data_IF_435090119836
#
_entry.id   IF_435090119836
#
_cell.length_a   1.000
_cell.length_b   1.000
_cell.length_c   1.000
_cell.angle_alpha   90.00
_cell.angle_beta   90.00
_cell.angle_gamma   90.00
#
_symmetry.space_group_name_H-M   'P 1'
#
loop_
_entity.id
_entity.type
_entity.pdbx_description
1 polymer ?
#
# COMPACT_ATOMS: atom_id res chain seq x y z
N UNK A 1 8.79 33.39 -49.51
CA UNK A 1 8.99 33.00 -48.34
C UNK A 1 7.26 33.02 -47.80
N UNK A 2 7.37 31.52 -47.56
CA UNK A 2 5.40 31.39 -47.51
C UNK A 2 4.92 30.24 -47.04
N UNK A 3 5.36 29.89 -45.90
CA UNK A 3 5.68 28.79 -45.02
C UNK A 3 5.73 28.74 -43.53
N UNK A 4 5.20 30.02 -42.70
CA UNK A 4 5.55 30.06 -41.19
C UNK A 4 3.79 29.74 -40.51
N UNK A 5 2.61 29.98 -41.28
CA UNK A 5 1.52 29.97 -40.35
C UNK A 5 0.86 28.28 -40.16
N UNK A 6 1.38 27.66 -40.49
CA UNK A 6 0.80 26.52 -40.80
C UNK A 6 1.25 25.57 -39.66
N UNK A 7 2.65 26.17 -38.98
CA UNK A 7 3.27 25.15 -38.02
C UNK A 7 2.85 25.35 -36.34
N UNK A 8 2.01 26.84 -36.30
CA UNK A 8 1.84 26.86 -34.87
C UNK A 8 0.28 26.67 -34.68
N UNK A 9 -0.56 26.36 -36.03
CA UNK A 9 -2.06 25.69 -36.18
C UNK A 9 -1.87 24.29 -35.58
N UNK A 10 -0.67 23.72 -36.17
CA UNK A 10 -0.76 22.33 -35.78
C UNK A 10 -0.86 22.08 -34.08
N UNK A 11 0.57 22.69 -33.65
CA UNK A 11 0.47 22.60 -32.30
C UNK A 11 -0.48 23.12 -31.23
N UNK A 12 -1.70 24.25 -31.90
CA UNK A 12 -2.52 24.41 -30.57
C UNK A 12 -3.60 23.19 -31.01
N UNK A 13 -4.04 22.38 -32.35
CA UNK A 13 -4.37 21.50 -31.89
C UNK A 13 -4.21 20.10 -31.21
N UNK A 14 -3.05 19.72 -31.10
CA UNK A 14 -2.53 18.64 -30.19
C UNK A 14 -2.38 19.13 -28.45
N UNK A 15 -2.13 20.30 -28.33
CA UNK A 15 -2.13 21.02 -27.00
C UNK A 15 -3.53 20.86 -26.57
N UNK A 16 -5.21 21.45 -27.38
CA UNK A 16 -6.36 21.12 -27.38
C UNK A 16 -6.55 19.41 -27.14
N UNK A 17 -6.20 18.45 -27.71
CA UNK A 17 -6.78 17.40 -27.30
C UNK A 17 -6.22 16.77 -26.10
N UNK A 18 -5.07 17.19 -25.46
CA UNK A 18 -4.34 16.55 -24.38
C UNK A 18 -4.59 17.20 -22.99
N UNK A 19 -5.86 18.45 -23.14
CA UNK A 19 -6.57 18.99 -22.23
C UNK A 19 -7.25 18.56 -21.75
N UNK A 20 -8.88 17.73 -22.71
CA UNK A 20 -9.61 17.41 -22.43
C UNK A 20 -9.72 15.81 -22.16
N UNK A 21 -8.65 14.74 -21.55
CA UNK A 21 -9.12 14.06 -20.72
C UNK A 21 -8.87 14.59 -18.97
N UNK A 22 -10.63 14.18 -19.07
CA UNK A 22 -11.09 14.21 -17.70
C UNK A 22 -10.61 12.90 -17.43
N UNK A 23 -9.39 12.93 -16.27
CA UNK A 23 -8.98 12.03 -15.96
C UNK A 23 -10.37 11.85 -14.67
N UNK A 24 -11.39 10.82 -14.75
CA UNK A 24 -12.31 10.42 -13.80
C UNK A 24 -11.77 9.90 -12.58
N UNK A 25 -11.37 10.86 -11.76
CA UNK A 25 -11.01 10.24 -10.70
C UNK A 25 -11.58 9.47 -10.19
N UNK A 26 -12.17 8.21 -10.11
CA UNK A 26 -13.13 7.03 -8.94
C UNK A 26 -12.34 7.44 -7.93
N UNK A 27 -13.26 8.23 -7.17
CA UNK A 27 -13.48 8.09 -6.01
C UNK A 27 -14.49 6.72 -5.32
N UNK A 28 -13.49 5.66 -5.25
CA UNK A 28 -13.99 4.58 -4.84
C UNK A 28 -13.57 4.77 -2.87
N UNK A 29 -14.70 5.13 -2.59
CA UNK A 29 -15.10 5.05 -0.96
C UNK A 29 -14.64 3.49 -0.45
N UNK A 30 -13.53 3.35 0.68
CA UNK A 30 -13.10 2.26 1.13
C UNK A 30 -14.43 1.74 1.25
N UNK A 31 -15.88 0.74 0.26
CA UNK A 31 -17.02 0.60 0.17
C UNK A 31 -17.26 0.13 2.02
N UNK A 32 -18.30 0.26 2.36
CA UNK A 32 -19.64 0.25 3.31
C UNK A 32 -19.25 -1.20 4.31
N UNK A 33 -18.73 -1.93 3.40
CA UNK A 33 -19.01 -3.39 4.47
C UNK A 33 -17.25 -3.33 4.74
N UNK A 34 -17.48 -3.79 6.30
CA UNK A 34 -16.03 -3.82 7.33
C UNK A 34 -15.87 -4.93 6.85
N UNK A 35 -14.56 -5.12 5.78
CA UNK A 35 -13.56 -5.89 5.32
C UNK A 35 -12.07 -5.61 5.98
N UNK A 36 -12.32 -6.77 7.02
CA UNK A 36 -10.97 -6.98 7.88
C UNK A 36 -9.98 -7.03 6.56
N UNK A 37 -8.83 -6.77 6.75
CA UNK A 37 -7.73 -6.25 5.68
C UNK A 37 -6.43 -7.26 5.75
N UNK A 38 -6.43 -7.38 4.62
CA UNK A 38 -4.17 -8.09 5.09
C UNK A 38 -3.70 -7.10 4.08
N UNK A 39 -2.62 -6.83 4.85
CA UNK A 39 -1.93 -5.36 4.07
C UNK A 39 -0.72 -6.12 3.97
N UNK A 40 -0.02 -6.07 2.98
CA UNK A 40 1.48 -5.78 2.45
C UNK A 40 2.07 -4.79 2.34
N UNK A 41 3.08 -4.58 3.34
CA UNK A 41 3.75 -2.99 3.46
C UNK A 41 5.13 -3.25 2.92
N UNK A 42 5.87 -2.69 1.82
CA UNK A 42 6.76 -2.64 1.52
C UNK A 42 7.58 -1.42 1.82
N UNK A 43 8.50 -1.61 2.53
CA UNK A 43 9.38 -0.01 2.80
C UNK A 43 10.90 -0.38 1.84
N UNK A 44 11.14 0.50 1.10
CA UNK A 44 12.93 0.84 0.32
C UNK A 44 13.01 2.12 0.27
N UNK A 45 13.65 2.57 -0.45
CA UNK A 45 14.63 3.76 -0.95
C UNK A 45 15.69 4.05 -2.23
N UNK A 46 15.02 4.66 -2.63
CA UNK A 46 16.08 5.12 -4.19
C UNK A 46 17.46 4.87 -4.03
N UNK A 47 17.97 5.42 -2.82
CA UNK A 47 19.35 5.10 -2.33
C UNK A 47 20.18 4.13 -1.41
N UNK A 48 19.73 3.19 -1.44
CA UNK A 48 19.38 1.42 -0.84
C UNK A 48 20.09 0.64 -1.69
N UNK A 49 21.16 0.42 -1.72
CA UNK A 49 21.65 -0.70 -2.96
C UNK A 49 20.82 -2.63 -2.62
N UNK A 50 20.87 -2.97 -1.97
CA UNK A 50 19.62 -4.02 -1.56
C UNK A 50 18.43 -3.65 -2.01
N UNK A 51 17.79 -2.31 -2.20
CA UNK A 51 16.35 -1.86 -2.32
C UNK A 51 16.59 -1.60 -3.77
N UNK A 52 17.33 -1.93 -4.30
CA UNK A 52 17.47 -1.52 -6.03
C UNK A 52 18.31 -2.49 -6.88
N UNK A 53 18.14 -3.65 -6.71
CA UNK A 53 18.55 -4.97 -7.10
C UNK A 53 17.39 -5.37 -7.99
N UNK A 54 17.96 -5.79 -8.89
CA UNK A 54 16.59 -6.40 -10.55
C UNK A 54 15.59 -7.16 -9.55
N UNK A 55 16.27 -8.21 -8.73
CA UNK A 55 15.71 -9.29 -7.73
C UNK A 55 14.96 -8.80 -6.62
N UNK A 56 15.07 -7.72 -6.48
CA UNK A 56 13.98 -7.48 -4.95
C UNK A 56 12.43 -7.42 -5.54
N UNK A 57 12.75 -6.73 -7.02
CA UNK A 57 11.15 -6.57 -7.96
C UNK A 57 10.44 -8.10 -8.16
N UNK A 58 11.28 -8.67 -8.50
CA UNK A 58 10.60 -10.29 -8.69
C UNK A 58 10.46 -10.82 -7.18
N UNK A 59 11.24 -10.85 -5.92
CA UNK A 59 10.91 -11.07 -4.78
C UNK A 59 9.86 -10.22 -3.86
N UNK A 60 9.48 -9.25 -4.27
CA UNK A 60 8.51 -8.62 -3.64
C UNK A 60 6.97 -9.17 -4.46
N UNK A 61 7.12 -9.25 -5.75
CA UNK A 61 5.93 -9.59 -6.59
C UNK A 61 5.65 -10.91 -6.05
N UNK A 62 6.73 -12.05 -5.95
CA UNK A 62 6.74 -13.35 -5.35
C UNK A 62 5.33 -12.90 -3.98
N UNK A 63 6.22 -12.61 -3.01
CA UNK A 63 5.49 -12.27 -1.66
C UNK A 63 4.15 -11.76 -1.52
N UNK A 64 3.71 -10.66 -2.48
CA UNK A 64 2.45 -9.95 -2.88
C UNK A 64 1.72 -11.33 -3.55
N UNK A 65 2.03 -11.81 -4.05
CA UNK A 65 1.12 -13.00 -4.53
C UNK A 65 0.71 -13.94 -3.66
N UNK A 66 1.89 -14.51 -2.52
CA UNK A 66 1.45 -15.23 -1.59
C UNK A 66 0.76 -14.76 -0.33
N UNK A 67 0.81 -13.35 -0.03
CA UNK A 67 -0.08 -12.49 0.97
C UNK A 67 -1.50 -12.47 0.37
N UNK A 68 -1.57 -12.69 -0.77
CA UNK A 68 -2.70 -12.06 -1.60
C UNK A 68 -3.70 -13.33 -1.23
N UNK A 69 -2.79 -14.18 -1.77
CA UNK A 69 -3.93 -16.09 -1.70
C UNK A 69 -4.19 -16.02 -0.31
N UNK A 70 -3.23 -15.34 0.69
CA UNK A 70 -2.97 -15.51 2.35
C UNK A 70 -4.69 -14.96 2.67
N UNK A 71 -4.74 -13.59 2.21
CA UNK A 71 -6.03 -13.04 2.71
C UNK A 71 -7.12 -13.28 2.19
N UNK A 72 -7.09 -14.16 1.21
CA UNK A 72 -8.44 -14.77 0.48
C UNK A 72 -8.71 -15.67 0.83
N UNK A 73 -7.81 -16.50 1.93
CA UNK A 73 -7.92 -17.86 2.31
C UNK A 73 -8.89 -17.76 4.10
N UNK A 74 -8.69 -16.27 4.23
CA UNK A 74 -9.49 -16.03 5.32
C UNK A 74 -10.33 -15.07 4.83
N UNK A 75 -10.65 -14.87 4.03
CA UNK A 75 -11.48 -13.73 3.61
C UNK A 75 -11.62 -12.41 4.09
N UNK A 76 -10.00 -12.02 3.90
CA UNK A 76 -9.74 -10.68 3.63
C UNK A 76 -9.48 -9.97 3.02
N UNK A 77 -9.51 -8.51 2.92
CA UNK A 77 -9.48 -7.04 1.50
C UNK A 77 -7.66 -7.52 1.47
N UNK A 78 -7.27 -7.60 0.39
CA UNK A 78 -5.72 -7.50 0.68
C UNK A 78 -5.67 -5.90 0.00
N UNK A 79 -4.46 -5.55 0.71
CA UNK A 79 -4.08 -3.85 0.69
C UNK A 79 -3.03 -3.98 0.39
N UNK A 80 -1.87 -3.11 -0.57
CA UNK A 80 -0.58 -2.84 -0.80
C UNK A 80 -0.18 -1.67 -0.24
N UNK A 81 0.94 -1.14 0.71
CA UNK A 81 1.53 -0.30 1.01
C UNK A 81 2.83 -0.10 0.65
N UNK A 82 3.14 0.93 -0.16
CA UNK A 82 4.42 1.98 -0.30
C UNK A 82 5.05 2.54 0.14
N UNK A 83 6.14 2.47 0.86
CA UNK A 83 6.69 3.78 1.69
C UNK A 83 8.32 3.39 1.41
N UNK A 84 8.61 4.95 0.81
CA UNK A 84 9.96 5.29 0.37
C UNK A 84 10.67 5.78 1.40
N UNK A 85 11.67 5.49 1.85
CA UNK A 85 12.58 6.31 2.95
C UNK A 85 13.09 7.61 2.21
N UNK A 86 12.85 7.94 1.08
CA UNK A 86 13.40 8.98 0.25
C UNK A 86 13.04 10.34 0.99
N UNK A 87 13.90 11.35 1.08
CA UNK A 87 13.86 12.36 1.35
C UNK A 87 13.38 13.53 0.43
N UNK A 88 13.60 13.21 -0.89
CA UNK A 88 13.05 13.56 -2.00
C UNK A 88 11.52 12.61 -2.55
N UNK A 89 10.67 13.30 -2.20
CA UNK A 89 9.48 12.83 -2.69
C UNK A 89 9.26 12.47 -4.37
N UNK A 90 9.75 12.88 -5.15
CA UNK A 90 9.72 12.44 -6.73
C UNK A 90 11.05 11.18 -6.93
N UNK A 91 11.89 10.69 -5.91
CA UNK A 91 12.45 9.97 -6.27
C UNK A 91 12.22 8.64 -5.42
N UNK A 92 11.55 8.70 -3.96
CA UNK A 92 11.02 7.77 -3.51
C UNK A 92 9.65 7.29 -4.66
N UNK A 93 8.76 7.55 -5.19
CA UNK A 93 7.57 7.51 -5.91
C UNK A 93 8.61 7.00 -7.25
N UNK A 94 9.30 7.18 -8.06
CA UNK A 94 10.38 6.44 -8.95
C UNK A 94 10.85 5.30 -8.58
N UNK A 95 11.11 5.02 -7.01
CA UNK A 95 11.75 3.88 -6.80
C UNK A 95 10.22 3.07 -6.51
N UNK A 96 9.23 3.68 -5.53
CA UNK A 96 7.90 2.58 -5.75
C UNK A 96 7.80 2.06 -7.04
N UNK A 97 7.41 2.96 -8.04
CA UNK A 97 6.84 2.90 -9.16
C UNK A 97 7.27 1.25 -9.78
N UNK A 98 8.89 0.66 -9.62
CA UNK A 98 9.66 -0.02 -10.04
C UNK A 98 8.82 -1.58 -9.25
N UNK A 99 8.26 -1.73 -8.42
CA UNK A 99 7.24 -2.78 -7.72
C UNK A 99 5.83 -2.36 -8.22
N UNK A 100 5.07 -1.97 -9.06
CA UNK A 100 3.96 -1.53 -9.70
C UNK A 100 3.19 -1.32 -8.55
N UNK A 101 1.57 -1.10 -8.46
CA UNK A 101 0.69 -0.55 -8.13
C UNK A 101 0.66 -1.02 -6.56
N UNK A 102 0.25 0.39 -6.08
CA UNK A 102 0.27 0.38 -4.59
C UNK A 102 -1.44 1.08 -4.53
N UNK A 103 -2.04 0.67 -3.10
CA UNK A 103 -3.34 0.90 -3.00
C UNK A 103 -3.07 2.85 -1.85
N UNK A 104 -1.64 2.05 -1.50
CA UNK A 104 -1.63 3.42 -0.46
C UNK A 104 -0.36 3.78 -0.62
N UNK A 105 0.56 4.79 -0.75
CA UNK A 105 1.90 5.76 -1.28
C UNK A 105 2.45 6.39 -0.15
N UNK A 106 3.31 6.00 0.47
CA UNK A 106 3.89 7.30 1.63
C UNK A 106 5.45 7.44 1.04
N UNK A 107 6.01 8.84 1.12
CA UNK A 107 7.31 9.17 0.80
C UNK A 107 7.92 11.00 0.91
N UNK A 108 8.77 10.94 1.18
CA UNK A 108 10.05 12.25 1.46
C UNK A 108 9.52 11.73 3.31
N UNK A 109 10.52 13.32 4.15
CA UNK A 109 11.14 13.27 5.13
C UNK A 109 11.28 12.14 5.60
N UNK A 110 12.11 11.29 4.57
CA UNK A 110 13.08 10.82 5.45
C UNK A 110 13.15 9.45 6.89
N UNK A 111 13.52 8.60 7.41
CA UNK A 111 13.20 8.17 8.31
C UNK A 111 12.02 8.62 9.30
N UNK A 112 11.77 10.04 9.37
CA UNK A 112 10.61 10.80 9.75
C UNK A 112 9.68 11.08 9.14
N UNK A 113 9.15 9.78 7.93
CA UNK A 113 8.09 9.55 7.44
C UNK A 113 6.98 9.15 7.95
N UNK A 114 5.64 9.86 8.15
CA UNK A 114 4.89 9.03 8.88
C UNK A 114 4.22 7.16 8.88
N UNK A 115 4.62 6.65 7.50
CA UNK A 115 4.64 5.16 7.94
C UNK A 115 5.93 4.79 8.00
N UNK A 116 6.79 5.36 8.44
CA UNK A 116 8.16 4.58 9.20
C UNK A 116 7.89 4.74 10.44
N UNK A 117 7.47 6.00 11.04
CA UNK A 117 7.12 6.40 12.28
C UNK A 117 6.15 5.33 12.71
N UNK A 118 5.20 4.79 11.98
CA UNK A 118 4.19 3.82 12.56
C UNK A 118 5.07 2.37 12.43
N UNK A 119 5.55 1.75 11.38
CA UNK A 119 5.81 0.73 11.01
C UNK A 119 7.02 0.36 11.19
N UNK A 120 7.89 1.16 11.85
CA UNK A 120 9.09 0.85 12.12
C UNK A 120 9.65 1.43 13.88
N UNK A 121 9.09 2.65 14.02
CA UNK A 121 9.51 3.03 15.36
C UNK A 121 8.51 3.10 16.63
N UNK A 122 7.22 3.49 16.75
CA UNK A 122 5.98 3.19 17.72
C UNK A 122 5.25 2.03 17.43
N UNK A 123 4.56 2.09 16.44
CA UNK A 123 2.88 1.48 16.14
C UNK A 123 3.43 -0.13 16.25
N UNK A 124 4.31 -0.46 15.30
CA UNK A 124 4.43 -1.80 15.28
C UNK A 124 6.00 -1.59 15.25
N UNK A 125 6.74 -1.86 16.07
CA UNK A 125 8.37 -1.67 15.96
C UNK A 125 8.94 -2.83 15.59
N UNK A 126 10.18 -2.35 14.76
CA UNK A 126 11.32 -3.52 13.74
C UNK A 126 12.54 -2.74 13.84
N UNK A 127 13.03 -3.45 12.93
CA UNK A 127 14.49 -3.23 12.84
C UNK A 127 14.27 -1.79 11.68
N UNK A 128 15.04 -0.56 11.85
CA UNK A 128 14.79 -0.03 11.20
C UNK A 128 15.95 0.01 9.82
N UNK A 129 15.67 -0.74 8.94
CA UNK A 129 16.34 -1.21 7.61
C UNK A 129 15.26 -0.90 6.39
N UNK A 130 16.41 -0.98 4.97
CA UNK A 130 15.62 -0.98 3.56
C UNK A 130 16.35 -2.02 3.33
N UNK A 131 16.02 -3.05 2.21
CA UNK A 131 14.55 -3.34 1.70
C UNK A 131 13.90 -3.63 3.05
N UNK A 132 11.99 -3.76 3.63
CA UNK A 132 11.67 -4.72 4.37
C UNK A 132 10.40 -4.88 3.49
N UNK A 133 9.48 -6.30 4.27
CA UNK A 133 8.47 -6.38 4.36
C UNK A 133 7.73 -6.53 5.20
N UNK A 134 6.31 -6.47 5.37
CA UNK A 134 5.41 -6.75 6.45
C UNK A 134 4.27 -7.16 6.10
N UNK A 135 3.91 -8.25 6.60
CA UNK A 135 2.41 -8.66 6.57
C UNK A 135 1.26 -8.00 7.57
N UNK A 136 0.56 -7.58 7.20
CA UNK A 136 -0.33 -7.06 8.38
C UNK A 136 -1.23 -7.03 8.77
N UNK A 137 -2.41 -7.67 9.61
CA UNK A 137 -3.99 -7.98 9.69
C UNK A 137 -4.46 -6.89 10.49
N UNK A 138 -4.95 -6.08 9.83
CA UNK A 138 -5.81 -5.03 10.35
C UNK A 138 -7.47 -4.87 10.43
N UNK A 139 -8.26 -4.60 11.22
CA UNK A 139 -9.38 -4.06 11.67
C UNK A 139 -9.85 -3.49 11.57
N UNK A 140 -10.77 -2.81 10.72
CA UNK A 140 -11.45 -1.60 10.52
C UNK A 140 -12.80 -1.48 11.56
N UNK A 141 -13.06 -0.60 11.89
CA UNK A 141 -14.35 -0.31 12.05
C UNK A 141 -15.09 0.81 11.14
N UNK A 142 -16.36 0.82 10.83
CA UNK A 142 -16.81 2.01 9.94
C UNK A 142 -18.03 2.16 10.74
N UNK A 143 -18.12 3.15 11.08
CA UNK A 143 -19.59 3.96 12.29
C UNK A 143 -20.31 4.92 11.25
N UNK A 144 -21.04 5.76 12.09
CA UNK A 144 -21.20 6.61 11.39
C UNK A 144 -20.26 7.93 11.24
N UNK A 145 -19.45 7.70 12.28
CA UNK A 145 -18.61 9.04 12.47
C UNK A 145 -17.68 8.83 11.66
N UNK A 146 -16.90 7.74 10.78
CA UNK A 146 -16.16 7.35 9.66
C UNK A 146 -15.70 5.75 9.62
N UNK A 147 -14.25 5.63 9.37
CA UNK A 147 -13.62 4.35 9.15
C UNK A 147 -12.68 4.81 10.49
N UNK A 148 -12.67 3.73 11.22
CA UNK A 148 -11.11 3.75 12.09
C UNK A 148 -10.46 2.50 11.79
N UNK A 149 -9.37 2.73 12.60
CA UNK A 149 -8.52 1.58 12.77
C UNK A 149 -8.89 1.26 13.87
N UNK A 150 -9.49 -0.66 14.19
CA UNK A 150 -9.89 -1.25 15.38
C UNK A 150 -8.52 -1.68 16.11
N UNK A 151 -8.02 -2.41 15.35
CA UNK A 151 -6.58 -3.65 16.05
C UNK A 151 -5.63 -4.09 14.59
N UNK A 152 -4.66 -3.68 14.94
CA UNK A 152 -3.05 -4.22 13.93
C UNK A 152 -2.58 -5.36 14.58
N UNK A 153 -2.30 -6.51 13.85
CA UNK A 153 -1.22 -7.50 14.45
C UNK A 153 -0.11 -7.68 13.07
N UNK A 154 0.94 -7.82 13.37
CA UNK A 154 2.01 -8.55 12.12
C UNK A 154 2.13 -9.84 12.34
N UNK A 155 1.73 -10.34 11.41
CA UNK A 155 1.75 -11.68 10.84
C UNK A 155 3.17 -11.94 10.96
N UNK A 156 3.95 -11.39 10.03
CA UNK A 156 5.36 -11.53 9.64
C UNK A 156 6.21 -10.47 8.97
N UNK A 157 7.49 -9.81 9.57
CA UNK A 157 8.49 -9.28 9.07
C UNK A 157 9.72 -9.96 8.33
N UNK A 158 10.38 -9.88 7.28
CA UNK A 158 10.95 -9.73 6.36
C UNK A 158 12.12 -8.64 6.13
N UNK A 159 13.40 -8.49 6.89
CA UNK A 159 14.08 -7.53 6.72
C UNK A 159 15.15 -7.84 5.67
N UNK A 160 15.45 -7.01 4.88
CA UNK A 160 16.82 -7.24 4.12
C UNK A 160 16.32 -8.55 2.94
N UNK A 161 17.06 -8.59 2.07
CA UNK A 161 16.96 -9.72 0.91
C UNK A 161 16.97 -11.19 1.41
N UNK A 162 17.98 -11.51 1.98
CA UNK A 162 17.54 -13.34 2.61
C UNK A 162 16.23 -13.44 3.40
N UNK A 163 15.62 -12.52 4.40
CA UNK A 163 14.30 -13.06 4.56
C UNK A 163 13.41 -12.84 3.86
N UNK A 164 13.58 -11.80 3.04
CA UNK A 164 12.26 -11.95 2.04
C UNK A 164 12.34 -12.85 0.66
N UNK A 165 13.47 -13.25 0.41
CA UNK A 165 13.77 -14.73 -0.54
C UNK A 165 12.93 -15.87 0.58
N UNK A 166 12.82 -15.63 1.71
CA UNK A 166 12.52 -17.10 2.25
C UNK A 166 11.23 -16.76 2.76
N UNK A 167 10.57 -15.20 2.41
CA UNK A 167 9.35 -15.26 2.77
C UNK A 167 8.64 -15.44 1.26
N UNK A 168 9.68 -14.93 0.16
CA UNK A 168 8.93 -15.50 -1.13
C UNK A 168 8.87 -17.15 -1.74
N UNK A 169 9.64 -17.76 -1.41
CA UNK A 169 9.93 -19.05 -1.72
C UNK A 169 9.12 -20.02 -0.92
N UNK A 170 8.50 -19.55 0.37
CA UNK A 170 7.82 -20.54 1.83
C UNK A 170 8.64 -20.76 2.63
N UNK A 171 9.69 -20.71 2.57
CA UNK A 171 10.68 -21.23 3.39
C UNK A 171 10.27 -20.71 4.67
N UNK A 172 9.84 -18.99 4.94
CA UNK A 172 9.23 -18.67 5.80
C UNK A 172 7.70 -18.25 5.51
N UNK A 173 7.14 -18.85 6.41
CA UNK A 173 5.70 -19.39 6.44
C UNK A 173 5.28 -17.60 6.70
N UNK A 174 3.41 -17.53 6.22
CA UNK A 174 2.61 -16.27 6.42
C UNK A 174 1.79 -16.78 7.31
N UNK A 175 1.34 -16.65 9.00
CA UNK A 175 0.46 -17.39 10.00
C UNK A 175 -0.61 -16.87 8.84
N UNK A 176 -1.80 -17.18 9.20
CA UNK A 176 -2.95 -17.27 8.84
C UNK A 176 -3.89 -15.92 9.24
N UNK A 177 -3.02 -15.79 10.90
CA UNK A 177 -3.47 -15.08 11.74
C UNK A 177 -4.63 -15.99 12.30
N UNK A 178 -4.95 -15.13 14.08
CA UNK A 178 -6.22 -15.64 14.74
C UNK A 178 -7.25 -15.23 13.92
N UNK A 179 -8.33 -15.86 13.36
CA UNK A 179 -9.80 -15.57 13.09
C UNK A 179 -10.31 -14.90 14.46
N UNK A 180 -10.20 -13.66 14.87
CA UNK A 180 -10.57 -13.33 16.06
C UNK A 180 -12.04 -12.69 15.60
N UNK A 181 -12.88 -13.98 16.35
CA UNK A 181 -14.44 -14.45 16.18
C UNK A 181 -14.86 -12.78 16.37
N UNK A 182 -15.45 -12.26 15.67
CA UNK A 182 -17.11 -11.27 15.46
C UNK A 182 -17.21 -11.04 16.67
N UNK A 183 -17.12 -10.03 17.93
CA UNK A 183 -17.18 -9.80 19.51
C UNK A 183 -18.69 -10.08 18.76
N UNK A 184 -19.66 -10.33 19.85
CA UNK A 184 -21.23 -10.84 19.65
C UNK A 184 -21.77 -9.59 20.15
N UNK A 185 -20.68 -8.36 20.59
CA UNK A 185 -21.09 -7.58 21.29
C UNK A 185 -21.35 -6.04 20.58
N UNK A 186 -21.47 -5.92 19.58
CA UNK A 186 -21.99 -4.74 18.74
C UNK A 186 -23.21 -4.46 18.95
N UNK A 187 -23.66 -3.44 19.88
CA UNK A 187 -24.81 -3.18 20.23
C UNK A 187 -25.56 -3.04 18.59
N UNK A 188 -26.88 -3.20 18.77
CA UNK A 188 -27.67 -3.32 17.85
C UNK A 188 -28.24 -2.06 17.48
N UNK A 189 -27.60 -1.59 16.26
CA UNK A 189 -28.19 -0.34 15.67
C UNK A 189 -29.51 0.05 16.18
N UNK A 190 -30.24 0.86 17.07
CA UNK A 190 -31.14 1.41 17.32
C UNK A 190 -32.15 1.55 15.74
N UNK A 191 -33.04 0.62 15.85
CA UNK A 191 -34.30 0.92 14.91
C UNK A 191 -34.86 1.80 14.94
N UNK A 192 -34.65 2.67 13.49
CA UNK A 192 -35.27 3.91 13.78
C UNK A 192 -36.50 3.95 13.84
N UNK A 193 -37.11 4.39 14.77
CA UNK A 193 -38.44 5.12 15.03
C UNK A 193 -38.87 5.95 13.88
N UNK A 194 -40.62 5.55 13.43
CA UNK A 194 -41.16 6.42 12.44
C UNK A 194 -41.36 7.73 13.63
N UNK A 195 -40.57 9.23 13.50
CA UNK A 195 -41.74 9.96 13.24
C UNK A 195 -41.68 11.00 12.59
#
# INVERSE_FOLDING_TARGET
MLWLPLIFAVSAAIGFSRANQTSSVVAADVGAETADERLLIYIGSSTCDFSNTDEIVDVVDAIRARASTSAAEVGRRFVRVGIAKDHVVSAGLNHLAKFGDFDEVMTGRNWANIGLLKYVYEGLRGIAATPQVLLVDRRLINDETGTRVDSEQVLVRASGLVEMRELASGAKSIPLGNSVARSADAPAAPSRGQQ
#
